data_IF_181602724430
#
_entry.id   IF_181602724430
#
_cell.length_a   1.000
_cell.length_b   1.000
_cell.length_c   1.000
_cell.angle_alpha   90.00
_cell.angle_beta   90.00
_cell.angle_gamma   90.00
#
_symmetry.space_group_name_H-M   'P 1'
#
loop_
_entity.id
_entity.type
_entity.pdbx_description
1 polymer ?
#
# COMPACT_ATOMS: atom_id res chain seq x y z
N UNK A 1 -7.33 -12.89 19.90
CA UNK A 1 -8.66 -12.79 19.21
C UNK A 1 -7.89 -12.99 17.64
N UNK A 2 -7.68 -14.18 16.93
CA UNK A 2 -7.14 -14.10 15.51
C UNK A 2 -8.11 -13.92 14.79
N UNK A 3 -8.21 -12.14 14.09
CA UNK A 3 -9.66 -12.43 12.60
C UNK A 3 -9.39 -13.36 11.48
N UNK A 4 -10.13 -13.92 11.04
CA UNK A 4 -10.05 -15.01 9.87
C UNK A 4 -9.42 -13.64 8.69
N UNK A 5 -8.43 -14.60 7.76
CA UNK A 5 -8.01 -13.81 7.15
C UNK A 5 -9.14 -13.20 5.47
N UNK A 6 -8.74 -11.91 5.12
CA UNK A 6 -10.09 -11.62 4.13
C UNK A 6 -10.12 -12.84 2.90
N UNK A 7 -11.24 -12.86 2.44
CA UNK A 7 -11.58 -13.65 1.49
C UNK A 7 -10.53 -13.97 0.51
N UNK A 8 -10.16 -12.74 -0.13
CA UNK A 8 -9.07 -12.47 -1.31
C UNK A 8 -7.84 -12.90 -0.38
N UNK A 9 -7.30 -13.61 0.72
CA UNK A 9 -6.17 -13.82 1.16
C UNK A 9 -6.70 -15.38 1.02
N UNK A 10 -7.14 -16.12 1.56
CA UNK A 10 -8.03 -17.28 1.63
C UNK A 10 -7.51 -17.76 0.12
N UNK A 11 -8.68 -17.04 -1.24
CA UNK A 11 -8.19 -17.96 -2.50
C UNK A 11 -6.73 -17.90 -2.86
N UNK A 12 -5.73 -17.03 -2.34
CA UNK A 12 -4.39 -17.23 -2.85
C UNK A 12 -3.57 -17.93 -1.98
N UNK A 13 -4.10 -18.18 -0.96
CA UNK A 13 -3.27 -18.60 0.91
C UNK A 13 -2.76 -20.65 0.39
N UNK A 14 -3.70 -21.33 -0.72
CA UNK A 14 -3.36 -22.22 -0.97
C UNK A 14 -1.40 -22.22 -2.07
N UNK A 15 -1.55 -21.30 -2.77
CA UNK A 15 -0.02 -21.42 -3.55
C UNK A 15 0.98 -20.67 -3.37
N UNK A 16 0.46 -19.49 -2.26
CA UNK A 16 1.24 -18.34 -1.50
C UNK A 16 1.44 -18.07 -0.41
N UNK A 17 2.24 -17.92 0.32
CA UNK A 17 2.14 -17.53 1.77
C UNK A 17 1.76 -15.45 1.79
N UNK A 18 0.46 -15.67 2.25
CA UNK A 18 -0.25 -14.56 1.88
C UNK A 18 -0.05 -13.58 3.50
N UNK A 19 0.42 -12.29 3.70
CA UNK A 19 0.41 -11.37 4.59
C UNK A 19 -0.71 -10.11 4.27
N UNK A 20 -1.23 -9.49 5.02
CA UNK A 20 -1.91 -8.59 5.00
C UNK A 20 -1.62 -7.73 6.21
N UNK A 21 -1.39 -6.38 5.57
CA UNK A 21 -0.38 -5.91 6.41
C UNK A 21 -1.46 -4.35 7.00
N UNK A 22 -1.58 -4.52 8.44
CA UNK A 22 -1.98 -3.05 8.91
C UNK A 22 -1.50 -1.96 8.79
N UNK A 23 -1.85 -0.84 7.56
CA UNK A 23 -0.81 0.31 7.80
C UNK A 23 -0.58 0.97 8.96
N UNK A 24 0.39 1.40 9.74
CA UNK A 24 0.32 2.49 10.59
C UNK A 24 -0.74 3.69 10.37
N UNK A 25 -1.06 3.57 11.49
CA UNK A 25 -2.59 4.28 12.00
C UNK A 25 -3.90 3.71 11.44
N UNK A 26 -3.84 2.34 11.18
CA UNK A 26 -4.65 1.64 10.93
C UNK A 26 -4.70 0.21 11.48
N UNK A 27 -5.92 -0.15 11.74
CA UNK A 27 -6.18 -1.82 12.37
C UNK A 27 -5.76 -2.00 13.58
N UNK A 28 -4.41 -2.83 14.09
CA UNK A 28 -3.71 -3.09 14.74
C UNK A 28 -2.54 -2.43 15.34
N UNK A 29 -2.19 -2.24 14.17
CA UNK A 29 -0.66 -1.08 13.73
C UNK A 29 -0.87 -0.09 14.83
N UNK A 30 0.29 0.23 15.21
CA UNK A 30 0.80 1.30 16.02
C UNK A 30 -0.03 3.38 15.50
N UNK A 31 -0.53 4.25 16.11
CA UNK A 31 -0.98 4.88 15.65
C UNK A 31 -0.03 5.92 16.64
N UNK A 32 0.90 6.50 15.57
CA UNK A 32 1.67 7.49 15.94
C UNK A 32 1.03 8.97 15.85
N UNK A 33 1.37 9.77 17.00
CA UNK A 33 0.66 11.10 17.21
C UNK A 33 0.81 12.24 16.75
N UNK A 34 2.21 12.79 15.45
CA UNK A 34 2.96 13.31 14.75
C UNK A 34 2.88 13.05 13.34
N UNK A 35 2.24 14.16 13.03
CA UNK A 35 1.93 14.09 11.24
C UNK A 35 3.66 13.40 10.73
N UNK A 36 4.57 14.27 10.70
CA UNK A 36 6.22 13.95 10.77
C UNK A 36 6.54 11.83 10.74
N UNK A 37 5.13 11.38 11.45
CA UNK A 37 5.44 9.73 11.20
C UNK A 37 5.16 8.97 10.25
N UNK A 38 4.10 10.24 9.45
CA UNK A 38 3.91 9.07 7.79
C UNK A 38 4.31 9.48 6.76
N UNK A 39 5.62 10.17 6.75
CA UNK A 39 5.96 10.31 5.82
C UNK A 39 6.15 9.25 4.29
N UNK A 40 6.43 9.33 3.53
CA UNK A 40 6.07 7.92 2.08
C UNK A 40 7.69 7.54 2.80
N UNK A 41 8.76 8.21 2.84
CA UNK A 41 9.93 7.31 2.88
C UNK A 41 9.64 6.12 4.36
N UNK A 42 9.21 6.56 5.27
CA UNK A 42 8.26 5.90 6.35
C UNK A 42 7.57 4.60 6.18
N UNK A 43 6.42 5.16 5.44
CA UNK A 43 5.54 3.82 4.61
C UNK A 43 6.03 3.26 3.94
N UNK A 44 7.34 3.64 2.96
CA UNK A 44 7.82 2.20 2.14
C UNK A 44 8.97 1.56 3.33
N UNK A 45 9.14 2.18 4.39
CA UNK A 45 10.20 1.52 5.26
C UNK A 45 9.08 0.10 6.24
N UNK A 46 8.25 0.64 6.67
CA UNK A 46 6.89 -0.22 6.48
C UNK A 46 6.85 -1.52 6.18
N UNK A 47 6.45 -1.41 4.81
CA UNK A 47 6.73 -2.47 3.84
C UNK A 47 7.74 -3.35 3.79
N UNK A 48 9.03 -2.33 3.72
CA UNK A 48 10.87 -3.37 3.64
C UNK A 48 10.35 -4.53 4.86
N UNK A 49 10.45 -3.66 6.30
CA UNK A 49 10.41 -4.44 7.79
C UNK A 49 10.10 -5.48 8.34
N UNK A 50 8.02 -5.24 7.20
CA UNK A 50 7.16 -6.63 7.51
C UNK A 50 7.68 -7.58 6.82
N UNK A 51 8.00 -7.14 5.18
CA UNK A 51 8.70 -8.21 4.25
C UNK A 51 9.97 -9.12 4.51
N UNK A 52 10.96 -8.39 5.49
CA UNK A 52 12.07 -8.94 5.90
C UNK A 52 11.63 -9.34 7.50
N UNK A 53 10.66 -9.02 8.02
CA UNK A 53 10.19 -10.09 9.26
C UNK A 53 9.75 -11.08 8.95
N UNK A 54 8.98 -11.30 8.18
CA UNK A 54 8.53 -12.15 7.33
C UNK A 54 9.56 -13.12 6.90
N UNK A 55 10.67 -12.46 7.00
CA UNK A 55 11.72 -13.71 5.97
C UNK A 55 11.80 -14.10 4.56
N UNK A 56 11.04 -12.74 4.15
CA UNK A 56 11.45 -12.37 2.54
C UNK A 56 12.36 -11.61 2.28
N UNK A 57 12.59 -11.31 1.00
CA UNK A 57 13.58 -10.60 0.46
C UNK A 57 13.22 -9.65 -0.69
N UNK A 58 11.91 -10.45 -1.24
CA UNK A 58 11.26 -10.07 -2.44
C UNK A 58 9.44 -10.66 -2.46
N UNK A 59 8.44 -10.23 -3.27
CA UNK A 59 7.14 -10.48 -2.47
C UNK A 59 6.54 -9.74 -3.75
N UNK A 60 4.94 -10.71 -3.98
CA UNK A 60 4.33 -10.01 -5.02
C UNK A 60 3.82 -8.91 -4.07
N UNK A 61 3.61 -7.68 -4.54
CA UNK A 61 3.07 -6.37 -3.64
C UNK A 61 1.68 -6.35 -4.45
N UNK A 62 0.22 -6.64 -3.56
CA UNK A 62 -0.92 -5.83 -3.99
C UNK A 62 -1.22 -5.20 -3.33
N UNK A 63 -2.07 -4.15 -3.53
CA UNK A 63 -1.85 -2.63 -2.89
C UNK A 63 -3.40 -1.88 -3.60
N UNK A 64 -4.19 -1.15 -2.21
CA UNK A 64 -5.24 -0.66 -3.16
C UNK A 64 -5.26 1.03 -1.94
N UNK A 65 -6.09 1.49 -3.22
CA UNK A 65 -5.86 3.12 -2.33
C UNK A 65 -4.53 3.91 -2.33
N UNK A 66 -4.59 4.24 -0.62
CA UNK A 66 -3.18 5.06 -0.72
C UNK A 66 -2.33 4.14 0.14
N UNK A 67 -2.54 2.20 -0.05
CA UNK A 67 -1.81 1.35 -0.22
C UNK A 67 -1.08 1.32 -1.41
N UNK A 68 -1.53 1.63 -2.53
CA UNK A 68 -1.16 2.38 -3.93
C UNK A 68 -0.07 2.89 -3.81
N UNK A 69 -0.46 3.91 -3.34
CA UNK A 69 0.38 4.79 -3.56
C UNK A 69 1.75 4.56 -2.83
N UNK A 70 1.73 3.92 -2.15
CA UNK A 70 3.01 3.41 -0.95
C UNK A 70 3.74 2.63 -1.80
N UNK A 71 2.65 1.35 -2.72
CA UNK A 71 3.06 0.44 -3.65
C UNK A 71 4.04 1.49 -4.79
N UNK A 72 3.58 2.40 -4.84
CA UNK A 72 4.26 2.68 -6.42
C UNK A 72 5.79 3.43 -5.90
N UNK A 73 5.90 4.14 -4.82
CA UNK A 73 7.36 4.23 -4.02
C UNK A 73 8.30 3.07 -3.78
N UNK A 74 7.62 2.24 -3.36
CA UNK A 74 8.29 0.98 -3.01
C UNK A 74 8.94 0.43 -4.70
N UNK A 75 8.07 0.05 -4.99
CA UNK A 75 8.58 -0.34 -6.18
C UNK A 75 9.73 0.74 -7.42
N UNK A 76 9.47 1.97 -7.01
CA UNK A 76 10.75 3.20 -7.84
C UNK A 76 12.02 3.32 -6.59
N UNK A 77 11.52 3.22 -5.53
CA UNK A 77 13.02 3.40 -4.70
C UNK A 77 13.98 1.35 -4.15
N UNK A 78 13.12 0.22 -4.23
CA UNK A 78 13.75 -0.53 -3.61
C UNK A 78 12.76 -1.96 -5.22
N UNK A 79 12.85 -1.72 -6.38
CA UNK A 79 12.27 -2.31 -7.17
C UNK A 79 13.25 -4.08 -6.79
N UNK A 80 14.28 -4.28 -6.29
CA UNK A 80 14.79 -4.94 -5.92
C UNK A 80 13.69 -6.28 -5.24
N UNK A 81 13.00 -5.33 -4.17
CA UNK A 81 11.88 -6.01 -3.34
C UNK A 81 10.83 -6.35 -3.79
N UNK A 82 10.88 -6.02 -4.96
CA UNK A 82 9.06 -6.05 -5.76
C UNK A 82 8.98 -7.22 -7.02
N UNK A 83 8.48 -8.23 -7.32
CA UNK A 83 8.48 -9.63 -7.83
C UNK A 83 7.95 -9.13 -9.22
N UNK A 84 6.42 -8.50 -8.67
CA UNK A 84 5.12 -8.28 -9.79
C UNK A 84 3.90 -6.85 -8.25
N UNK A 85 3.74 -6.51 -9.27
CA UNK A 85 2.52 -5.53 -8.83
C UNK A 85 1.52 -5.63 -9.00
N UNK A 86 0.27 -5.27 -8.20
CA UNK A 86 -0.57 -4.98 -8.57
C UNK A 86 -1.26 -4.08 -7.80
N UNK A 87 -2.11 -2.71 -8.77
CA UNK A 87 -2.29 -1.93 -7.73
C UNK A 87 -3.74 -1.50 -8.74
N UNK A 88 -5.00 -1.59 -7.25
CA UNK A 88 -6.43 -0.91 -7.55
C UNK A 88 -6.21 0.01 -6.76
N UNK A 89 -7.47 1.42 -7.95
CA UNK A 89 -7.90 2.35 -7.20
C UNK A 89 -6.86 3.12 -7.14
N UNK A 90 -5.52 3.02 -7.67
CA UNK A 90 -4.26 4.14 -7.08
C UNK A 90 -3.62 4.33 -8.27
N UNK A 91 -3.91 5.58 -8.93
CA UNK A 91 -3.44 6.04 -10.78
C UNK A 91 -1.92 5.92 -9.50
N UNK A 92 -1.20 5.80 -10.79
CA UNK A 92 0.49 5.98 -10.60
C UNK A 92 0.84 8.11 -10.59
N UNK A 93 1.87 7.99 -9.28
CA UNK A 93 1.97 9.43 -8.34
C UNK A 93 1.65 10.12 -9.51
N UNK A 94 2.48 10.35 -10.64
CA UNK A 94 2.78 11.29 -12.01
C UNK A 94 0.75 11.69 -12.34
N UNK A 95 0.20 11.12 -12.10
CA UNK A 95 -1.07 11.32 -12.74
C UNK A 95 -1.88 12.40 -11.63
N UNK A 96 -1.60 12.20 -10.57
CA UNK A 96 -1.82 13.67 -9.86
C UNK A 96 -0.96 14.68 -9.53
N UNK A 97 -0.27 14.77 -10.91
CA UNK A 97 0.51 16.21 -11.33
C UNK A 97 0.07 16.87 -12.48
N UNK A 98 -1.34 15.74 -13.65
CA UNK A 98 -1.86 16.09 -14.31
C UNK A 98 -3.06 16.65 -14.10
N UNK A 99 -3.72 17.38 -14.34
CA UNK A 99 -5.20 17.43 -14.36
C UNK A 99 -5.61 17.08 -14.96
N UNK A 100 -5.39 16.55 -16.92
CA UNK A 100 -6.39 15.77 -17.52
C UNK A 100 -6.49 14.24 -17.28
N UNK A 101 -5.66 14.12 -16.01
CA UNK A 101 -5.98 12.32 -15.48
C UNK A 101 -7.16 12.21 -14.89
N UNK A 102 -7.78 13.22 -14.12
CA UNK A 102 -9.06 13.22 -13.93
C UNK A 102 -10.21 13.97 -14.55
N UNK A 103 -11.45 13.38 -14.26
CA UNK A 103 -12.60 13.79 -14.96
C UNK A 103 -12.71 15.19 -14.25
N UNK A 104 -13.23 16.43 -14.53
CA UNK A 104 -13.80 17.43 -13.29
C UNK A 104 -14.77 16.84 -12.40
N UNK A 105 -15.34 15.59 -12.52
CA UNK A 105 -16.26 15.10 -11.29
C UNK A 105 -15.22 14.14 -10.42
N UNK A 106 -14.32 13.86 -11.05
CA UNK A 106 -13.72 12.77 -9.98
C UNK A 106 -13.11 13.89 -9.30
N UNK A 107 -12.31 15.22 -9.51
CA UNK A 107 -11.55 16.29 -9.10
C UNK A 107 -12.33 16.50 -7.95
N UNK A 108 -13.86 16.66 -8.27
CA UNK A 108 -14.61 17.27 -7.18
C UNK A 108 -14.62 16.55 -6.02
N UNK A 109 -14.96 15.44 -6.57
CA UNK A 109 -15.13 14.04 -5.53
C UNK A 109 -14.58 13.56 -3.99
N UNK A 110 -13.23 14.02 -5.02
CA UNK A 110 -11.93 14.05 -4.32
C UNK A 110 -11.44 15.10 -3.03
N UNK A 111 -12.00 16.63 -3.51
CA UNK A 111 -11.80 17.78 -3.29
C UNK A 111 -12.40 17.70 -1.56
N UNK A 112 -13.76 16.98 -2.03
CA UNK A 112 -14.94 16.95 -0.92
C UNK A 112 -14.56 16.19 0.14
N UNK A 113 -13.32 15.29 -0.06
CA UNK A 113 -13.05 13.78 1.13
C UNK A 113 -12.16 14.76 2.35
N UNK A 114 -11.18 15.59 1.92
CA UNK A 114 -10.36 15.71 2.37
C UNK A 114 -10.30 16.93 3.44
#
# INVERSE_FOLDING_TARGET
MAIPPAPSCQTFSEEYEVAAMDMRGFGFSDRPKHPRRFTMSRLVRDVLECLAALGHTRCTLVAHDWGGMVAWHVAAAHPEAVQRMVVLASPHPRAYLDPACFTPQQSLRQAVCR
#
